data_IF_923596245230
#
_entry.id   IF_923596245230
#
_cell.length_a   1.000
_cell.length_b   1.000
_cell.length_c   1.000
_cell.angle_alpha   90.00
_cell.angle_beta   90.00
_cell.angle_gamma   90.00
#
_symmetry.space_group_name_H-M   'P 1'
#
loop_
_entity.id
_entity.type
_entity.pdbx_description
1 polymer ?
#
# COMPACT_ATOMS: atom_id res chain seq x y z
N UNK A 1 -23.57 18.94 14.33
CA UNK A 1 -23.40 18.14 14.41
C UNK A 1 -23.80 17.53 15.74
N UNK A 2 -24.18 15.94 15.93
CA UNK A 2 -24.46 15.88 17.10
C UNK A 2 -23.36 15.88 17.98
N UNK A 3 -23.19 15.46 19.46
CA UNK A 3 -21.77 15.81 20.07
C UNK A 3 -21.83 14.22 20.49
N UNK A 4 -20.97 13.92 19.80
CA UNK A 4 -20.76 12.84 19.73
C UNK A 4 -19.16 12.15 20.90
N UNK A 5 -19.13 11.15 21.67
CA UNK A 5 -18.15 10.58 22.51
C UNK A 5 -18.20 9.62 22.35
N UNK A 6 -16.49 9.22 22.00
CA UNK A 6 -16.01 7.85 22.10
C UNK A 6 -15.94 7.33 23.36
N UNK A 7 -16.55 6.24 23.76
CA UNK A 7 -16.71 5.47 24.61
C UNK A 7 -16.23 4.00 24.77
N UNK A 8 -15.88 3.85 23.63
CA UNK A 8 -14.83 2.34 23.94
C UNK A 8 -13.86 2.41 22.55
N UNK A 9 -12.81 1.54 22.52
CA UNK A 9 -12.20 1.49 21.86
C UNK A 9 -11.31 -0.05 21.82
N UNK A 10 -11.47 -1.08 20.80
CA UNK A 10 -10.61 -2.33 21.07
C UNK A 10 -10.25 -2.66 19.32
N UNK A 11 -9.55 -4.26 19.64
CA UNK A 11 -8.99 -4.69 18.72
C UNK A 11 -9.83 -5.89 18.34
N UNK A 12 -9.50 -5.86 17.01
CA UNK A 12 -10.00 -7.41 16.23
C UNK A 12 -8.88 -7.76 15.58
N UNK A 13 -7.79 -9.35 15.85
CA UNK A 13 -6.62 -9.27 15.30
C UNK A 13 -6.98 -11.21 15.01
N UNK A 14 -6.92 -11.23 13.55
CA UNK A 14 -7.68 -12.16 13.08
C UNK A 14 -6.36 -12.61 11.92
N UNK A 15 -7.05 -13.89 11.59
CA UNK A 15 -6.09 -14.35 9.92
C UNK A 15 -6.71 -14.97 8.99
N UNK A 16 -7.43 -14.37 8.50
CA UNK A 16 -7.92 -15.45 7.43
C UNK A 16 -7.66 -14.86 5.84
N UNK A 17 -6.82 -16.17 5.96
CA UNK A 17 -5.38 -16.20 4.99
C UNK A 17 -4.62 -15.11 5.28
N UNK A 18 -4.77 -13.84 5.69
CA UNK A 18 -3.58 -13.38 6.56
C UNK A 18 -3.96 -12.69 7.80
N UNK A 19 -2.67 -12.35 8.24
CA UNK A 19 -3.06 -11.83 9.59
C UNK A 19 -3.54 -9.84 9.43
N UNK A 20 -4.56 -10.04 9.87
CA UNK A 20 -5.05 -8.36 9.77
C UNK A 20 -5.38 -8.16 11.58
N UNK A 21 -5.02 -6.56 11.67
CA UNK A 21 -5.53 -6.05 12.92
C UNK A 21 -6.44 -4.89 12.74
N UNK A 22 -7.34 -4.91 13.45
CA UNK A 22 -8.83 -4.12 13.11
C UNK A 22 -9.00 -3.22 14.34
N UNK A 23 -8.87 -1.91 14.27
CA UNK A 23 -9.41 -1.22 15.57
C UNK A 23 -10.91 -1.01 15.22
N UNK A 24 -11.49 -1.00 16.40
CA UNK A 24 -12.87 -0.70 16.33
C UNK A 24 -13.01 0.80 17.75
N UNK A 25 -14.08 1.60 17.13
CA UNK A 25 -13.96 2.72 18.14
C UNK A 25 -15.78 2.83 18.11
N UNK A 26 -15.98 2.81 19.13
CA UNK A 26 -17.71 3.18 19.76
C UNK A 26 -18.00 4.22 20.03
N UNK A 27 -18.65 4.67 19.38
CA UNK A 27 -19.61 5.68 20.17
C UNK A 27 -20.97 5.69 21.21
N UNK A 28 -21.07 6.63 21.74
CA UNK A 28 -22.36 6.82 23.00
C UNK A 28 -23.35 6.78 22.48
N UNK A 29 -24.15 7.32 20.84
CA UNK A 29 -25.07 7.56 19.86
C UNK A 29 -25.04 5.55 19.48
N UNK A 30 -24.20 4.84 19.57
CA UNK A 30 -24.17 3.35 19.14
C UNK A 30 -23.56 3.47 17.13
N UNK A 31 -22.46 4.29 17.11
CA UNK A 31 -22.19 4.66 15.72
C UNK A 31 -20.92 4.27 16.42
N UNK A 32 -20.30 3.08 15.18
CA UNK A 32 -19.07 2.91 15.58
C UNK A 32 -17.78 3.02 14.15
N UNK A 33 -16.68 3.13 14.18
CA UNK A 33 -15.21 3.29 12.78
C UNK A 33 -15.18 1.93 13.31
N UNK A 34 -14.22 1.56 11.66
CA UNK A 34 -12.78 0.88 11.59
C UNK A 34 -12.25 1.46 11.07
N UNK A 35 -11.33 0.88 11.53
CA UNK A 35 -9.25 1.16 11.53
C UNK A 35 -8.97 0.02 10.75
N UNK A 36 -8.01 0.07 9.96
CA UNK A 36 -6.78 -0.86 9.97
C UNK A 36 -5.53 -0.43 10.32
N UNK A 37 -5.41 -0.98 11.09
CA UNK A 37 -3.73 -1.18 12.34
C UNK A 37 -3.06 -2.51 11.30
N UNK A 38 -2.86 -2.69 10.46
CA UNK A 38 -2.59 -4.17 10.05
C UNK A 38 -0.80 -3.24 9.93
N UNK A 39 0.38 -3.91 10.40
CA UNK A 39 1.79 -4.16 9.82
C UNK A 39 2.52 -5.37 9.41
N UNK A 40 2.57 -5.57 8.73
CA UNK A 40 2.94 -7.04 7.64
C UNK A 40 4.18 -7.29 8.61
N UNK A 41 4.28 -8.42 9.27
CA UNK A 41 5.11 -9.33 10.32
C UNK A 41 5.50 -8.36 11.55
N UNK A 42 4.92 -7.51 11.80
CA UNK A 42 5.04 -6.57 13.34
C UNK A 42 3.23 -6.42 13.64
N UNK A 43 2.89 -6.66 13.49
CA UNK A 43 1.23 -7.02 14.14
C UNK A 43 0.97 -6.69 15.85
N UNK A 44 1.10 -7.91 15.91
CA UNK A 44 1.39 -7.62 18.00
C UNK A 44 2.03 -6.28 18.23
N UNK A 45 3.33 -5.82 17.53
CA UNK A 45 3.66 -4.21 17.98
C UNK A 45 2.97 -3.20 17.92
N UNK A 46 2.34 -3.15 16.97
CA UNK A 46 0.93 -1.80 16.78
C UNK A 46 -0.49 -2.49 17.83
N UNK A 47 -0.57 -3.33 17.80
CA UNK A 47 -1.59 -3.84 18.84
C UNK A 47 -1.51 -3.85 19.89
N UNK A 48 -0.47 -4.14 20.88
CA UNK A 48 0.09 -3.73 22.10
C UNK A 48 0.20 -2.10 22.34
N UNK A 49 0.82 -1.36 21.34
CA UNK A 49 1.02 -0.08 21.42
C UNK A 49 -0.40 0.61 21.15
N UNK A 50 -1.63 0.20 20.36
CA UNK A 50 -2.72 0.70 20.54
C UNK A 50 -3.46 0.37 21.55
N UNK A 51 -3.47 -0.88 22.38
CA UNK A 51 -3.89 -1.40 23.63
C UNK A 51 -3.65 -0.33 24.89
N UNK A 52 -2.22 -0.08 24.87
CA UNK A 52 -1.67 0.15 26.04
C UNK A 52 -1.29 2.14 26.23
N UNK A 53 -1.20 2.24 24.80
CA UNK A 53 -0.78 3.30 24.80
C UNK A 53 -1.67 4.59 24.02
N UNK A 54 -2.76 4.16 23.60
CA UNK A 54 -3.45 4.52 22.40
C UNK A 54 -5.01 5.45 22.61
N UNK A 55 -5.49 3.76 22.90
CA UNK A 55 -7.12 3.58 23.40
C UNK A 55 -7.02 3.90 24.53
N UNK A 56 -6.36 4.61 25.84
CA UNK A 56 -7.01 4.77 26.73
C UNK A 56 -6.81 6.81 26.13
N UNK A 57 -6.05 7.51 25.41
CA UNK A 57 -6.29 8.50 25.42
C UNK A 57 -7.63 9.24 24.09
N UNK A 58 -8.26 8.55 23.79
CA UNK A 58 -9.50 7.93 22.84
C UNK A 58 -10.59 8.38 23.97
N UNK A 59 -11.06 7.78 25.03
CA UNK A 59 -11.80 7.67 25.94
C UNK A 59 -12.91 9.05 25.96
N UNK A 60 -13.79 9.40 25.69
CA UNK A 60 -14.37 10.90 26.30
C UNK A 60 -14.25 11.70 25.00
N UNK A 61 -13.42 11.60 24.16
CA UNK A 61 -13.06 12.50 22.74
C UNK A 61 -13.95 12.66 21.81
N UNK A 62 -14.53 13.90 21.26
CA UNK A 62 -15.30 13.97 20.18
C UNK A 62 -14.84 13.35 18.92
N UNK A 63 -15.26 12.23 18.28
CA UNK A 63 -15.07 11.84 17.09
C UNK A 63 -14.56 12.68 16.28
N UNK A 64 -15.19 13.67 16.00
CA UNK A 64 -15.53 14.50 14.81
C UNK A 64 -14.19 15.64 14.69
N UNK A 65 -13.36 15.74 15.56
CA UNK A 65 -12.33 16.60 16.03
C UNK A 65 -10.77 15.34 15.40
N UNK A 66 -10.92 15.22 14.23
CA UNK A 66 -9.99 13.94 13.51
C UNK A 66 -8.74 14.75 13.49
N UNK A 67 -8.11 15.94 13.68
CA UNK A 67 -7.40 16.96 13.30
C UNK A 67 -6.16 16.75 14.59
N UNK A 68 -7.22 17.23 16.04
CA UNK A 68 -6.69 17.54 16.87
C UNK A 68 -6.36 16.14 17.43
N UNK A 69 -6.99 15.20 17.40
CA UNK A 69 -6.74 13.60 18.14
C UNK A 69 -5.46 13.18 17.19
N UNK A 70 -5.82 13.61 15.78
CA UNK A 70 -4.17 13.14 14.92
C UNK A 70 -2.82 13.59 15.68
N UNK A 71 -2.99 15.04 16.06
CA UNK A 71 -1.98 15.53 16.68
C UNK A 71 -1.79 15.75 18.05
N UNK A 72 -2.08 15.16 18.61
CA UNK A 72 -2.19 14.97 19.83
C UNK A 72 -1.75 13.49 20.04
N UNK A 73 -2.25 12.43 19.55
CA UNK A 73 -1.23 11.59 19.36
C UNK A 73 -0.26 11.33 18.74
N UNK A 74 0.15 12.17 17.77
CA UNK A 74 1.62 12.29 17.37
C UNK A 74 2.51 13.16 17.90
N UNK A 75 2.16 14.04 18.35
CA UNK A 75 3.16 15.23 19.33
C UNK A 75 2.90 14.26 21.02
N UNK A 76 2.02 13.90 21.44
CA UNK A 76 2.64 13.17 22.48
C UNK A 76 3.33 11.49 22.92
N UNK A 77 3.58 11.29 21.53
CA UNK A 77 4.23 9.98 21.54
C UNK A 77 5.67 9.99 21.68
N UNK A 78 6.29 11.55 21.89
CA UNK A 78 7.89 12.66 21.70
C UNK A 78 8.66 11.63 20.83
N UNK A 79 8.85 10.45 20.84
CA UNK A 79 9.56 9.72 19.74
C UNK A 79 8.92 9.18 18.95
N UNK A 80 7.91 10.13 18.06
CA UNK A 80 7.53 9.99 17.00
C UNK A 80 7.73 9.70 15.66
N UNK A 81 7.14 9.19 14.51
CA UNK A 81 7.56 8.71 13.19
C UNK A 81 7.61 7.23 13.54
N UNK A 82 7.78 6.13 12.22
CA UNK A 82 8.38 5.24 12.41
C UNK A 82 6.77 4.04 12.12
N UNK A 83 6.86 2.85 11.66
CA UNK A 83 5.69 2.43 11.61
C UNK A 83 4.67 2.12 12.42
N UNK A 84 4.95 1.60 13.94
CA UNK A 84 4.21 1.22 15.01
C UNK A 84 3.02 2.56 15.12
N UNK A 85 4.20 3.32 15.07
CA UNK A 85 3.70 4.88 15.96
C UNK A 85 2.61 5.33 14.49
N UNK A 86 2.86 5.50 13.07
CA UNK A 86 2.21 6.01 12.50
C UNK A 86 0.73 4.69 12.15
N UNK A 87 1.34 3.65 11.78
CA UNK A 87 0.14 2.54 11.94
C UNK A 87 -1.22 2.36 12.61
N UNK A 88 -0.67 2.70 14.06
CA UNK A 88 -1.32 2.98 15.46
C UNK A 88 -2.45 4.22 14.79
N UNK A 89 -1.53 5.40 14.72
CA UNK A 89 -2.53 6.48 14.65
C UNK A 89 -3.25 6.61 13.15
N UNK A 90 -2.66 6.17 12.01
CA UNK A 90 -3.93 5.85 10.72
C UNK A 90 -5.32 4.65 11.05
N UNK A 91 -5.17 3.73 11.70
CA UNK A 91 -5.96 3.37 12.28
C UNK A 91 -7.28 4.17 13.04
N UNK A 92 -6.89 5.12 13.90
CA UNK A 92 -7.40 5.97 14.74
C UNK A 92 -8.38 7.16 13.71
N UNK A 93 -7.46 7.62 12.24
CA UNK A 93 -7.84 8.84 11.82
C UNK A 93 -8.84 7.55 10.56
N UNK A 94 -8.43 7.00 10.35
CA UNK A 94 -9.78 5.83 9.16
C UNK A 94 -10.54 5.84 10.03
N UNK A 95 -10.79 5.22 11.33
CA UNK A 95 -12.01 4.77 12.27
C UNK A 95 -12.58 6.21 12.68
N UNK A 96 -12.46 7.69 12.96
CA UNK A 96 -12.96 8.81 12.83
C UNK A 96 -13.51 9.20 11.39
N UNK A 97 -12.73 8.99 10.16
CA UNK A 97 -13.38 9.49 9.40
C UNK A 97 -14.47 8.47 9.22
N UNK A 98 -14.42 7.46 9.35
CA UNK A 98 -15.72 6.13 8.74
C UNK A 98 -16.79 6.83 9.95
N UNK A 99 -16.64 6.91 11.38
CA UNK A 99 -18.05 7.65 11.85
C UNK A 99 -18.55 8.90 11.30
N UNK A 100 -17.21 9.84 11.38
CA UNK A 100 -17.91 10.89 10.50
C UNK A 100 -18.79 10.59 9.08
N UNK A 101 -18.64 10.12 8.23
CA UNK A 101 -19.06 9.57 7.28
C UNK A 101 -20.55 8.66 7.49
N UNK A 102 -20.64 8.05 8.65
CA UNK A 102 -22.03 7.79 8.96
C UNK A 102 -22.53 8.17 9.50
N UNK A 103 -22.34 9.39 10.51
CA UNK A 103 -22.80 10.60 11.63
C UNK A 103 -23.53 11.53 10.13
N UNK A 104 -23.15 11.70 9.07
CA UNK A 104 -23.28 12.52 8.08
C UNK A 104 -23.99 11.83 7.28
N UNK A 105 -24.50 10.38 6.98
CA UNK A 105 -24.81 9.67 6.17
C UNK A 105 -24.18 9.93 5.12
N UNK A 106 -23.37 9.81 4.62
CA UNK A 106 -22.12 10.15 3.62
C UNK A 106 -21.17 9.12 3.16
N UNK A 107 -20.74 9.06 2.50
CA UNK A 107 -19.68 8.47 1.89
C UNK A 107 -18.44 9.32 2.30
N UNK A 108 -16.86 8.66 2.58
CA UNK A 108 -15.86 9.42 3.11
C UNK A 108 -15.21 10.45 2.05
N UNK A 109 -15.62 10.29 0.66
CA UNK A 109 -14.58 11.04 -0.49
C UNK A 109 -15.33 12.18 -0.46
N UNK A 110 -17.19 12.32 -0.33
CA UNK A 110 -17.74 13.39 -0.41
C UNK A 110 -17.24 14.81 0.71
N UNK A 111 -16.48 14.43 2.23
CA UNK A 111 -15.96 14.95 2.99
C UNK A 111 -14.85 15.29 2.46
N UNK A 112 -13.99 14.21 2.05
CA UNK A 112 -12.43 14.95 1.68
C UNK A 112 -13.00 16.12 -0.06
N UNK A 113 -14.24 16.56 -0.01
CA UNK A 113 -14.17 17.67 -1.38
C UNK A 113 -15.02 16.95 -2.44
N UNK A 114 -15.74 16.01 -2.37
CA UNK A 114 -16.59 15.29 -3.34
C UNK A 114 -15.03 14.57 -4.98
N UNK A 115 -15.83 13.85 -5.64
CA UNK A 115 -15.35 13.02 -6.41
C UNK A 115 -14.64 13.87 -6.99
N UNK A 116 -13.52 13.53 -7.62
CA UNK A 116 -12.42 14.60 -8.82
C UNK A 116 -12.35 13.39 -10.27
N UNK A 117 -13.12 12.33 -9.67
CA UNK A 117 -13.08 11.39 -11.22
C UNK A 117 -14.39 10.19 -10.69
N UNK A 118 -14.37 9.21 -11.65
CA UNK A 118 -15.31 8.23 -12.10
C UNK A 118 -15.35 7.27 -10.90
N UNK A 119 -13.94 7.09 -11.32
CA UNK A 119 -13.52 5.65 -10.59
C UNK A 119 -11.86 5.48 -10.20
N UNK A 120 -11.14 5.20 -9.53
CA UNK A 120 -9.49 4.91 -9.21
C UNK A 120 -9.14 4.09 -10.33
N UNK A 121 -8.49 4.36 -11.23
CA UNK A 121 -7.56 3.60 -11.98
C UNK A 121 -6.54 2.46 -11.12
N UNK A 122 -6.69 1.42 -11.17
CA UNK A 122 -5.54 0.49 -10.45
C UNK A 122 -4.63 -0.61 -11.22
N UNK A 123 -3.93 -0.88 -10.79
CA UNK A 123 -2.69 -2.23 -11.34
C UNK A 123 -3.19 -3.15 -10.52
N UNK A 124 -3.08 -4.46 -11.22
CA UNK A 124 -2.10 -5.46 -10.47
C UNK A 124 -1.29 -6.42 -10.89
N UNK A 125 -1.23 -7.38 -10.26
CA UNK A 125 0.27 -8.37 -10.50
C UNK A 125 0.85 -9.12 -11.11
N UNK A 126 1.16 -9.31 -12.07
CA UNK A 126 1.07 -10.86 -12.63
C UNK A 126 2.54 -11.02 -12.56
N UNK A 127 2.74 -12.47 -12.33
CA UNK A 127 3.89 -13.15 -11.92
C UNK A 127 4.39 -14.31 -12.66
N UNK A 128 5.42 -14.76 -13.09
CA UNK A 128 5.48 -16.00 -13.44
C UNK A 128 7.21 -16.55 -13.14
N UNK A 129 7.36 -17.88 -13.32
CA UNK A 129 8.41 -18.30 -13.16
C UNK A 129 9.48 -18.46 -14.18
N UNK A 130 9.30 -18.20 -15.23
CA UNK A 130 9.91 -17.58 -16.44
C UNK A 130 8.91 -16.21 -17.13
N UNK A 131 9.68 -15.87 -18.44
CA UNK A 131 8.71 -14.95 -18.81
C UNK A 131 7.56 -15.56 -19.96
N UNK A 132 7.57 -16.59 -20.42
CA UNK A 132 6.40 -17.17 -20.79
C UNK A 132 4.96 -17.10 -19.72
N UNK A 133 5.30 -17.62 -18.54
CA UNK A 133 4.40 -17.91 -17.47
C UNK A 133 4.06 -16.35 -17.02
N UNK A 134 5.30 -15.53 -16.58
CA UNK A 134 4.73 -13.64 -16.83
C UNK A 134 3.74 -13.19 -18.03
N UNK A 135 3.78 -13.33 -19.56
CA UNK A 135 3.15 -12.96 -20.29
C UNK A 135 1.74 -13.28 -20.33
N UNK A 136 1.55 -15.09 -19.98
CA UNK A 136 0.59 -15.49 -19.70
C UNK A 136 -0.23 -15.06 -18.64
N UNK A 137 -0.03 -14.56 -17.37
CA UNK A 137 -0.73 -13.93 -16.38
C UNK A 137 -0.90 -12.22 -16.61
N UNK A 138 -0.17 -11.62 -17.64
CA UNK A 138 -0.49 -10.74 -18.06
C UNK A 138 -1.80 -10.78 -19.32
N UNK A 139 -1.59 -11.47 -19.97
CA UNK A 139 -3.12 -11.91 -20.77
C UNK A 139 -3.90 -12.22 -19.83
N UNK A 140 -4.23 -12.77 -18.75
CA UNK A 140 -5.17 -13.28 -18.25
C UNK A 140 -5.56 -11.64 -17.38
N UNK A 141 -4.90 -11.45 -16.80
CA UNK A 141 -5.33 -9.94 -16.07
C UNK A 141 -5.83 -9.02 -16.78
N UNK A 142 -5.48 -8.55 -18.38
CA UNK A 142 -5.85 -8.11 -19.15
C UNK A 142 -7.42 -8.81 -19.70
N UNK A 143 -7.36 -10.21 -19.24
CA UNK A 143 -8.84 -10.83 -19.97
C UNK A 143 -9.89 -9.91 -18.59
N UNK A 144 -9.32 -10.17 -17.58
CA UNK A 144 -10.25 -10.01 -16.45
C UNK A 144 -10.54 -8.32 -16.50
N UNK A 145 -9.90 -7.09 -17.25
CA UNK A 145 -9.91 -5.64 -17.48
C UNK A 145 -9.39 -5.00 -16.85
N UNK A 146 -7.84 -5.02 -16.21
CA UNK A 146 -7.24 -4.60 -15.78
C UNK A 146 -6.61 -3.55 -17.14
N UNK A 147 -5.95 -2.44 -16.82
CA UNK A 147 -5.44 -1.28 -17.84
C UNK A 147 -3.73 -1.26 -17.39
N UNK A 148 -3.44 -1.40 -16.57
CA UNK A 148 -2.39 -1.81 -15.80
C UNK A 148 -1.46 -2.67 -14.70
N UNK A 149 -0.67 -3.24 -15.28
CA UNK A 149 -0.35 -4.10 -14.40
C UNK A 149 1.24 -4.18 -14.52
N UNK A 150 1.51 -4.57 -12.87
CA UNK A 150 3.01 -4.93 -12.73
C UNK A 150 3.65 -6.11 -12.87
N UNK A 151 4.65 -6.25 -13.59
CA UNK A 151 4.85 -7.09 -14.32
C UNK A 151 6.53 -7.61 -13.72
N UNK A 152 6.29 -9.11 -12.73
CA UNK A 152 7.31 -9.61 -12.17
C UNK A 152 7.68 -11.48 -12.94
N UNK A 153 9.13 -11.80 -13.08
CA UNK A 153 9.50 -12.54 -13.29
C UNK A 153 10.69 -13.59 -12.63
N UNK A 154 10.70 -15.17 -12.44
CA UNK A 154 11.87 -15.44 -11.91
C UNK A 154 12.94 -15.43 -12.68
N UNK A 155 14.28 -14.93 -12.13
CA UNK A 155 15.45 -14.41 -12.86
C UNK A 155 16.23 -15.39 -12.92
N UNK A 156 16.80 -15.91 -14.31
CA UNK A 156 17.24 -16.97 -14.40
C UNK A 156 18.71 -17.37 -13.37
N UNK A 157 18.69 -18.69 -13.03
CA UNK A 157 19.84 -19.02 -12.20
C UNK A 157 19.55 -18.56 -10.50
N UNK A 158 18.64 -17.92 -10.20
CA UNK A 158 17.64 -17.74 -8.91
C UNK A 158 17.25 -18.45 -8.63
N UNK A 159 17.22 -19.16 -7.42
CA UNK A 159 15.68 -20.37 -6.91
C UNK A 159 14.73 -19.68 -6.49
N UNK A 160 14.77 -18.13 -6.09
CA UNK A 160 13.29 -17.21 -6.22
C UNK A 160 14.26 -16.06 -6.52
N UNK A 161 12.81 -15.57 -7.19
CA UNK A 161 13.16 -14.13 -6.81
C UNK A 161 11.54 -13.31 -6.55
N UNK A 162 12.13 -12.21 -5.88
CA UNK A 162 10.75 -10.87 -4.97
C UNK A 162 9.26 -11.37 -6.21
N UNK A 163 7.97 -11.50 -5.68
CA UNK A 163 6.93 -11.17 -6.13
C UNK A 163 6.71 -12.37 -6.98
N UNK A 164 7.19 -13.47 -7.67
CA UNK A 164 7.46 -15.11 -8.15
C UNK A 164 6.84 -15.62 -6.61
N UNK A 165 5.66 -16.76 -7.15
CA UNK A 165 5.25 -17.28 -6.63
C UNK A 165 5.98 -19.01 -6.84
N UNK A 166 6.09 -19.94 -5.36
CA UNK A 166 6.45 -20.58 -5.27
C UNK A 166 5.54 -22.00 -5.41
N UNK A 167 5.74 -23.32 -5.69
CA UNK A 167 4.97 -24.05 -6.06
C UNK A 167 3.37 -23.84 -6.23
N UNK A 168 3.13 -23.05 -7.30
CA UNK A 168 1.86 -22.72 -7.69
C UNK A 168 0.40 -22.12 -6.67
N UNK A 169 1.62 -21.64 -5.69
CA UNK A 169 0.82 -21.38 -4.70
C UNK A 169 0.88 -19.53 -4.67
N UNK A 170 -0.15 -18.76 -4.40
CA UNK A 170 -0.18 -17.16 -4.61
C UNK A 170 1.02 -16.31 -3.78
N UNK A 171 1.47 -15.67 -4.43
CA UNK A 171 2.81 -14.98 -3.33
C UNK A 171 2.41 -14.48 -2.21
N UNK A 172 2.88 -15.06 -1.00
CA UNK A 172 3.06 -14.54 -0.04
C UNK A 172 4.48 -14.00 0.67
N UNK A 173 4.82 -13.03 0.94
CA UNK A 173 6.01 -12.75 1.52
C UNK A 173 6.27 -13.11 3.18
N UNK A 174 5.12 -12.89 3.82
CA UNK A 174 4.78 -13.52 5.69
C UNK A 174 4.58 -14.56 5.43
N UNK A 175 5.62 -15.56 5.71
CA UNK A 175 6.09 -17.33 6.45
C UNK A 175 6.06 -17.57 7.92
N UNK A 176 5.09 -18.41 8.15
CA UNK A 176 4.94 -19.12 9.59
C UNK A 176 6.52 -19.11 10.22
N UNK A 177 7.39 -19.82 9.33
CA UNK A 177 8.43 -20.44 9.95
C UNK A 177 9.47 -19.00 10.50
N UNK A 178 10.55 -19.13 10.43
CA UNK A 178 11.74 -18.28 10.57
C UNK A 178 11.86 -17.50 9.02
N UNK A 179 12.60 -16.23 8.76
CA UNK A 179 12.83 -15.63 7.40
C UNK A 179 13.50 -17.26 6.68
N UNK A 180 12.94 -17.26 5.42
CA UNK A 180 13.79 -18.22 4.82
C UNK A 180 14.75 -16.95 4.19
N UNK A 181 15.84 -17.47 3.62
CA UNK A 181 17.31 -16.72 2.99
C UNK A 181 17.85 -16.90 1.60
N UNK A 182 17.05 -15.78 0.72
CA UNK A 182 16.76 -16.25 -0.71
C UNK A 182 18.32 -15.29 -0.92
N UNK A 183 18.74 -15.74 -2.06
CA UNK A 183 20.07 -15.58 -3.01
C UNK A 183 19.48 -15.08 -4.00
N UNK A 184 20.01 -13.71 -4.10
CA UNK A 184 19.77 -12.72 -5.04
C UNK A 184 21.30 -12.31 -5.86
N UNK A 185 21.12 -12.11 -6.91
CA UNK A 185 22.04 -11.43 -7.90
C UNK A 185 21.82 -10.22 -9.09
N UNK A 186 22.40 -9.22 -8.58
CA UNK A 186 21.94 -8.35 -9.06
C UNK A 186 22.41 -7.65 -10.41
N UNK A 187 23.54 -8.51 -11.08
CA UNK A 187 24.29 -8.63 -12.43
C UNK A 187 23.16 -9.35 -12.99
N UNK A 188 22.57 -10.47 -12.72
CA UNK A 188 21.69 -11.44 -13.36
C UNK A 188 20.28 -10.29 -13.19
N UNK A 189 19.96 -10.30 -12.28
CA UNK A 189 18.32 -9.54 -12.62
C UNK A 189 18.82 -7.97 -13.62
N UNK A 190 19.82 -7.06 -13.77
CA UNK A 190 20.00 -6.23 -14.66
C UNK A 190 20.32 -6.57 -16.17
N UNK A 191 20.86 -8.03 -16.37
CA UNK A 191 20.77 -8.57 -17.73
C UNK A 191 19.49 -8.86 -17.96
N UNK A 192 18.39 -9.52 -17.18
CA UNK A 192 17.47 -9.96 -17.49
C UNK A 192 16.32 -9.33 -17.35
N UNK A 193 16.21 -8.22 -16.72
CA UNK A 193 14.85 -7.54 -16.61
C UNK A 193 14.79 -6.24 -17.91
N UNK A 194 15.38 -5.49 -18.10
CA UNK A 194 15.12 -5.40 -19.77
C UNK A 194 14.73 -6.19 -20.99
N UNK A 195 15.19 -7.63 -20.66
CA UNK A 195 14.81 -8.80 -21.68
C UNK A 195 13.02 -9.11 -21.23
N UNK A 196 12.40 -9.08 -19.91
CA UNK A 196 11.17 -9.69 -19.59
C UNK A 196 10.21 -8.46 -20.20
N UNK A 197 10.71 -7.34 -20.26
CA UNK A 197 10.06 -5.96 -21.07
C UNK A 197 10.24 -5.59 -21.86
N UNK A 198 11.28 -6.15 -22.97
CA UNK A 198 11.03 -6.45 -24.24
C UNK A 198 10.22 -7.36 -25.07
N UNK A 199 9.84 -8.76 -24.14
CA UNK A 199 9.28 -9.61 -25.06
C UNK A 199 7.56 -9.12 -24.29
N UNK A 200 7.79 -8.97 -22.74
CA UNK A 200 5.99 -7.86 -23.06
C UNK A 200 5.38 -7.13 -23.75
N UNK A 201 6.45 -6.23 -24.36
CA UNK A 201 5.76 -5.07 -25.37
C UNK A 201 5.67 -6.05 -26.56
N UNK A 202 6.61 -6.66 -27.18
CA UNK A 202 5.99 -7.77 -27.87
C UNK A 202 4.34 -8.20 -28.07
N UNK A 203 4.07 -8.83 -26.71
CA UNK A 203 3.56 -9.45 -25.97
C UNK A 203 1.83 -9.23 -26.49
N UNK A 204 1.97 -7.71 -26.07
CA UNK A 204 1.24 -6.67 -25.61
C UNK A 204 0.84 -5.60 -26.09
N UNK A 205 1.79 -5.48 -26.82
CA UNK A 205 1.91 -3.73 -27.76
C UNK A 205 2.22 -2.72 -26.20
N UNK A 206 1.55 -1.51 -26.93
CA UNK A 206 2.11 -0.50 -25.98
C UNK A 206 0.48 0.16 -25.19
N UNK A 207 -0.22 -0.09 -25.44
CA UNK A 207 -1.80 0.56 -24.63
C UNK A 207 -1.73 -0.14 -23.70
N UNK A 208 -1.06 -1.49 -23.06
CA UNK A 208 -0.88 -1.18 -22.17
C UNK A 208 -0.20 -0.75 -20.97
N UNK A 209 -0.67 0.02 -19.49
CA UNK A 209 0.43 0.20 -18.61
C UNK A 209 1.06 -0.94 -18.14
N UNK A 210 2.44 -0.85 -18.48
CA UNK A 210 3.57 -1.97 -17.88
C UNK A 210 4.17 -1.11 -16.28
N UNK A 211 4.58 -1.89 -15.50
CA UNK A 211 5.07 -0.93 -14.13
C UNK A 211 5.99 -2.37 -13.81
N UNK A 212 7.12 -1.86 -13.25
CA UNK A 212 8.25 -2.63 -12.63
C UNK A 212 8.75 -2.32 -11.61
N UNK A 213 8.71 -3.12 -10.31
CA UNK A 213 9.06 -3.18 -9.24
C UNK A 213 10.62 -3.63 -8.54
N UNK A 214 11.12 -2.70 -8.76
CA UNK A 214 12.55 -3.03 -8.29
C UNK A 214 12.77 -3.27 -6.55
N UNK A 215 12.14 -2.90 -6.28
CA UNK A 215 11.76 -3.29 -4.33
C UNK A 215 13.50 -2.88 -3.51
N UNK A 216 13.51 -1.95 -3.89
CA UNK A 216 14.74 -1.26 -2.91
C UNK A 216 16.25 -2.04 -3.39
N UNK A 217 16.40 -3.02 -4.22
CA UNK A 217 17.23 -3.85 -4.49
C UNK A 217 18.43 -3.38 -5.31
N UNK A 218 18.58 -2.02 -5.78
CA UNK A 218 19.65 -1.28 -6.40
C UNK A 218 20.36 -0.31 -5.85
N UNK A 219 21.40 -0.47 -6.04
CA UNK A 219 22.41 0.96 -5.93
C UNK A 219 22.02 2.15 -6.44
N UNK A 220 21.95 3.21 -6.19
CA UNK A 220 21.91 4.52 -7.49
C UNK A 220 22.23 4.59 -8.70
N UNK A 221 23.18 3.89 -8.51
CA UNK A 221 24.19 3.51 -10.60
C UNK A 221 23.32 2.68 -11.10
N UNK A 222 23.17 1.61 -10.12
CA UNK A 222 22.63 0.21 -11.01
C UNK A 222 20.84 0.36 -11.37
N UNK A 223 19.82 1.26 -10.15
CA UNK A 223 19.40 2.19 -10.55
C UNK A 223 18.99 2.61 -11.69
N UNK A 224 20.07 4.00 -12.30
CA UNK A 224 19.99 4.81 -13.13
C UNK A 224 20.59 3.49 -14.54
N UNK A 225 21.36 2.44 -14.59
CA UNK A 225 21.49 1.93 -16.06
C UNK A 225 20.24 0.97 -15.62
N UNK A 226 19.27 0.24 -15.16
CA UNK A 226 17.95 -0.57 -15.31
C UNK A 226 17.17 0.80 -16.10
N UNK A 227 17.01 1.88 -15.10
CA UNK A 227 15.69 2.94 -15.86
C UNK A 227 16.36 3.47 -17.05
N UNK A 228 17.58 3.60 -17.49
CA UNK A 228 17.89 3.66 -18.88
C UNK A 228 17.90 2.88 -20.20
N UNK A 229 17.69 1.33 -19.31
CA UNK A 229 17.45 0.46 -20.30
C UNK A 229 16.45 0.25 -20.31
N UNK A 230 15.18 0.62 -19.65
CA UNK A 230 13.70 0.46 -19.75
C UNK A 230 13.36 1.38 -20.21
N UNK A 231 13.89 2.28 -21.00
CA UNK A 231 12.86 3.97 -21.52
C UNK A 231 12.66 3.11 -22.98
N UNK A 232 13.27 2.40 -23.47
CA UNK A 232 12.19 1.67 -24.92
C UNK A 232 11.20 1.09 -24.76
N UNK A 233 11.15 0.59 -23.61
CA UNK A 233 9.22 0.25 -23.09
C UNK A 233 8.20 0.32 -22.54
N UNK A 234 8.54 1.98 -22.65
CA UNK A 234 7.76 2.98 -22.05
C UNK A 234 6.50 2.52 -20.73
N UNK A 235 7.43 2.10 -19.44
CA UNK A 235 6.94 1.85 -18.12
C UNK A 235 6.06 3.39 -17.95
N UNK A 236 5.09 2.71 -17.25
CA UNK A 236 4.34 3.59 -16.26
C UNK A 236 4.98 4.19 -15.36
N UNK A 237 5.68 3.10 -14.41
CA UNK A 237 6.94 3.12 -13.63
C UNK A 237 7.74 2.45 -13.35
N UNK A 238 8.95 2.51 -12.89
CA UNK A 238 9.77 2.06 -12.02
C UNK A 238 10.08 2.43 -10.56
N UNK A 239 9.78 1.36 -9.81
CA UNK A 239 9.19 1.28 -8.57
C UNK A 239 10.43 0.75 -7.29
N UNK A 240 10.34 1.96 -6.49
CA UNK A 240 11.20 1.52 -5.21
C UNK A 240 12.79 1.06 -5.78
N UNK A 241 13.17 1.96 -6.53
CA UNK A 241 14.81 1.40 -7.46
C UNK A 241 15.73 1.39 -6.97
N UNK A 242 16.45 2.43 -5.58
CA UNK A 242 17.12 2.09 -4.60
C UNK A 242 16.67 2.46 -3.51
N UNK A 243 17.01 1.67 -1.89
CA UNK A 243 16.73 2.14 -0.50
C UNK A 243 16.37 3.60 -0.24
N UNK A 244 14.53 3.74 0.49
CA UNK A 244 14.09 4.70 0.39
C UNK A 244 15.13 5.81 1.23
N UNK A 245 15.47 5.73 2.00
CA UNK A 245 16.24 6.27 2.94
C UNK A 245 17.46 7.04 2.03
N UNK A 246 18.31 7.18 1.27
CA UNK A 246 18.95 7.07 0.63
C UNK A 246 18.64 8.14 -0.45
N UNK A 247 17.74 9.41 -0.04
CA UNK A 247 16.92 10.03 -0.72
C UNK A 247 17.83 10.94 -1.40
N UNK A 248 19.05 11.17 -1.50
CA UNK A 248 20.21 11.90 -2.65
C UNK A 248 20.66 11.17 -3.54
N UNK A 249 20.47 9.85 -3.67
CA UNK A 249 20.46 9.04 -4.66
C UNK A 249 19.56 8.91 -5.91
N UNK A 250 18.34 9.39 -5.55
CA UNK A 250 17.25 9.41 -6.10
C UNK A 250 17.71 10.81 -7.55
N UNK A 251 18.81 11.60 -6.91
CA UNK A 251 19.17 12.75 -8.22
C UNK A 251 19.74 12.42 -9.28
N UNK A 252 20.79 11.38 -9.03
CA UNK A 252 21.80 10.38 -9.47
C UNK A 252 20.87 9.48 -10.53
N UNK A 253 19.92 8.66 -10.32
CA UNK A 253 18.83 7.81 -11.10
C UNK A 253 18.22 9.19 -12.19
N UNK A 254 17.63 10.01 -11.31
CA UNK A 254 16.35 11.44 -12.28
C UNK A 254 17.79 11.84 -13.55
N UNK A 255 18.96 11.68 -13.52
CA UNK A 255 20.05 12.74 -14.24
C UNK A 255 20.18 12.03 -15.63
N UNK A 256 19.67 10.44 -14.92
CA UNK A 256 20.28 9.77 -16.30
C UNK A 256 19.13 8.75 -16.96
N UNK A 257 17.72 9.03 -16.40
CA UNK A 257 16.77 8.07 -17.00
C UNK A 257 15.66 9.35 -17.11
N UNK A 258 14.80 9.10 -18.16
CA UNK A 258 13.55 9.70 -18.32
C UNK A 258 12.37 8.40 -17.76
N UNK A 259 12.79 7.15 -17.44
CA UNK A 259 11.69 6.10 -17.12
C UNK A 259 11.10 6.86 -15.24
N UNK A 260 9.75 7.09 -15.70
CA UNK A 260 8.96 7.69 -14.43
C UNK A 260 9.66 6.61 -13.35
N UNK A 261 9.43 7.20 -11.91
CA UNK A 261 9.67 7.04 -11.19
C UNK A 261 8.75 7.05 -9.72
N UNK A 262 8.22 5.92 -8.98
CA UNK A 262 7.90 5.77 -8.07
C UNK A 262 8.38 5.03 -6.63
N UNK A 263 8.25 5.77 -5.77
CA UNK A 263 8.61 4.98 -4.43
C UNK A 263 7.80 6.11 -3.00
N UNK A 264 7.58 4.87 -2.11
CA UNK A 264 7.34 5.88 -0.83
C UNK A 264 6.12 4.54 0.10
N UNK A 265 5.96 3.23 -0.11
CA UNK A 265 5.91 2.48 0.55
C UNK A 265 6.23 2.33 1.98
N UNK A 266 7.55 2.60 2.43
CA UNK A 266 8.01 2.14 3.46
C UNK A 266 8.17 3.70 3.64
N UNK A 267 7.32 4.96 3.52
CA UNK A 267 7.73 6.30 4.17
C UNK A 267 6.19 6.45 4.88
N UNK A 268 6.38 6.96 6.01
CA UNK A 268 5.49 7.33 7.41
C UNK A 268 5.16 8.79 7.74
N UNK A 269 5.59 9.56 6.71
CA UNK A 269 5.10 10.82 7.14
C UNK A 269 6.01 11.66 5.98
N UNK A 270 5.22 12.90 5.81
CA UNK A 270 5.53 14.08 4.83
C UNK A 270 7.08 14.41 5.18
N UNK A 271 7.67 13.97 6.06
CA UNK A 271 8.82 14.18 5.91
C UNK A 271 10.36 13.32 5.25
N UNK A 272 9.53 12.17 5.53
CA UNK A 272 10.03 11.32 4.59
C UNK A 272 10.48 11.12 3.26
N UNK A 273 9.27 12.04 2.57
CA UNK A 273 9.19 12.49 1.00
C UNK A 273 9.34 13.77 1.02
N UNK A 274 9.73 14.58 1.81
CA UNK A 274 9.78 16.30 1.18
C UNK A 274 10.67 16.57 0.38
N UNK A 275 11.52 16.22 0.41
CA UNK A 275 12.77 16.15 -0.23
C UNK A 275 13.15 15.43 -1.98
N UNK A 276 12.39 14.23 -1.77
CA UNK A 276 11.65 13.70 -3.42
C UNK A 276 11.19 14.52 -3.94
N UNK A 277 10.07 15.20 -3.38
CA UNK A 277 9.01 16.31 -3.91
C UNK A 277 9.73 17.41 -4.46
N UNK A 278 9.71 18.34 -3.50
CA UNK A 278 10.95 19.25 -3.35
C UNK A 278 11.90 19.69 -4.81
N UNK A 279 12.49 18.79 -4.95
CA UNK A 279 13.40 18.49 -5.87
C UNK A 279 12.93 18.08 -7.01
N UNK A 280 12.10 17.46 -7.32
CA UNK A 280 11.26 16.39 -8.23
C UNK A 280 11.88 15.35 -8.87
N UNK A 281 12.18 14.52 -7.94
CA UNK A 281 13.11 13.56 -8.25
C UNK A 281 12.41 12.23 -8.39
N UNK A 282 10.70 12.58 -8.10
CA UNK A 282 10.12 11.05 -8.36
C UNK A 282 9.22 11.65 -9.21
N UNK A 283 8.00 10.88 -9.71
CA UNK A 283 6.56 11.28 -10.82
C UNK A 283 5.60 10.98 -9.94
N UNK A 284 5.80 9.85 -8.68
CA UNK A 284 4.45 9.19 -7.70
C UNK A 284 5.38 9.13 -6.84
N UNK A 285 4.42 10.03 -5.66
CA UNK A 285 4.61 9.30 -3.93
C UNK A 285 3.92 8.68 -3.92
N UNK A 286 4.23 6.94 -3.77
CA UNK A 286 3.62 5.65 -3.26
C UNK A 286 3.45 5.23 -1.43
N UNK A 287 2.96 6.82 -0.78
CA UNK A 287 2.52 6.41 0.32
C UNK A 287 1.59 5.14 0.34
N UNK A 288 1.25 4.94 1.62
CA UNK A 288 0.14 3.63 2.26
C UNK A 288 -0.40 4.80 3.07
N UNK A 289 -2.17 4.26 3.29
CA UNK A 289 -2.80 5.12 3.69
C UNK A 289 -2.74 4.45 5.26
N UNK A 290 -2.06 3.07 5.76
CA UNK A 290 -2.13 2.42 6.57
C UNK A 290 -0.93 2.67 7.59
N UNK A 291 -0.01 2.91 6.22
CA UNK A 291 1.73 3.45 7.21
C UNK A 291 1.61 4.82 7.39
N UNK A 292 1.56 5.98 6.60
CA UNK A 292 1.16 7.05 6.40
C UNK A 292 0.77 8.08 7.46
N UNK A 293 0.01 7.53 8.24
CA UNK A 293 -1.05 8.40 9.48
C UNK A 293 -1.96 8.13 9.46
N UNK A 294 -2.86 7.73 8.27
CA UNK A 294 -4.23 7.97 7.85
C UNK A 294 -4.45 8.80 6.74
N UNK A 295 -5.69 8.85 6.36
CA UNK A 295 -6.34 9.72 5.28
C UNK A 295 -5.96 11.04 5.30
N UNK A 296 -5.82 12.11 6.47
CA UNK A 296 -5.28 12.92 6.98
C UNK A 296 -4.32 13.28 7.03
N UNK A 297 -3.25 12.73 7.08
CA UNK A 297 -2.08 12.85 6.67
C UNK A 297 -1.54 12.57 5.41
N UNK A 298 -1.87 11.75 4.59
CA UNK A 298 -1.88 11.17 2.98
C UNK A 298 -1.87 12.70 2.01
N UNK A 299 -3.42 12.77 2.38
CA UNK A 299 -3.81 14.30 2.04
C UNK A 299 -3.41 15.13 1.83
N UNK A 300 -2.37 15.95 3.16
CA UNK A 300 -1.47 16.57 2.91
C UNK A 300 -0.44 16.16 2.05
N UNK A 301 0.33 14.88 2.34
CA UNK A 301 1.19 14.43 1.59
C UNK A 301 0.95 14.81 -0.08
N UNK A 302 -0.11 14.61 -0.56
CA UNK A 302 -0.77 14.22 -1.44
C UNK A 302 -0.97 16.10 -2.13
N UNK A 303 -1.63 16.53 -1.22
CA UNK A 303 -1.72 18.66 -1.92
C UNK A 303 -0.49 18.98 -1.66
N UNK A 304 0.61 18.52 -0.96
CA UNK A 304 2.51 19.25 -0.91
C UNK A 304 2.85 18.63 -2.09
N UNK A 305 2.32 17.52 -3.04
CA UNK A 305 2.84 16.85 -3.88
C UNK A 305 2.46 17.31 -5.25
N UNK A 306 0.83 18.27 -5.33
CA UNK A 306 0.40 18.92 -6.43
C UNK A 306 1.07 19.93 -6.80
N UNK A 307 1.46 20.43 -5.47
CA UNK A 307 2.08 21.86 -6.11
C UNK A 307 3.24 21.54 -6.97
N UNK A 308 4.10 20.54 -7.37
CA UNK A 308 5.55 19.87 -7.65
C UNK A 308 5.02 19.33 -8.92
N UNK A 309 3.53 19.02 -9.28
CA UNK A 309 2.86 17.96 -10.25
C UNK A 309 3.26 16.49 -10.37
N UNK A 310 3.64 15.95 -8.81
CA UNK A 310 4.19 15.09 -8.37
C UNK A 310 2.95 14.33 -8.37
N UNK A 311 1.96 12.90 -8.61
CA UNK A 311 1.21 12.55 -8.81
C UNK A 311 1.10 11.57 -7.43
N UNK A 312 0.01 10.37 -7.25
CA UNK A 312 -0.16 9.24 -6.20
C UNK A 312 -0.23 8.31 -7.19
N UNK A 313 0.60 7.22 -6.31
CA UNK A 313 0.41 5.92 -6.96
C UNK A 313 0.24 4.78 -5.08
N UNK A 314 -0.81 4.97 -5.13
CA UNK A 314 -1.19 4.50 -3.44
C UNK A 314 -0.47 3.41 -3.19
N UNK A 315 -0.25 2.95 -2.20
CA UNK A 315 0.45 1.38 -1.79
C UNK A 315 -1.38 0.73 -1.03
N UNK A 316 -1.57 -0.81 -1.74
CA UNK A 316 -2.43 -0.97 -1.65
C UNK A 316 -2.13 -2.86 -1.91
N UNK A 317 -1.11 -3.49 -1.33
CA UNK A 317 -1.23 -4.89 -1.65
C UNK A 317 -2.03 -5.51 -0.55
N UNK A 318 -2.12 -7.51 -0.65
CA UNK A 318 -3.27 -7.77 0.20
C UNK A 318 -3.04 -8.40 1.62
N UNK A 319 -1.65 -7.62 1.92
CA UNK A 319 -1.11 -7.76 3.20
C UNK A 319 -1.81 -5.94 4.42
N UNK A 320 -2.61 -5.45 3.46
CA UNK A 320 -3.42 -4.80 4.26
C UNK A 320 -5.29 -4.72 3.44
N UNK A 321 -5.57 -4.58 5.02
CA UNK A 321 -6.98 -5.04 5.27
C UNK A 321 -8.44 -4.39 4.02
N UNK A 322 -9.50 -5.16 3.60
CA UNK A 322 -10.30 -4.32 3.18
C UNK A 322 -10.62 -2.70 3.39
N UNK A 323 -10.58 -2.68 5.07
CA UNK A 323 -10.65 -1.40 5.12
C UNK A 323 -9.29 -0.33 4.97
N UNK A 324 -8.13 -0.68 4.79
CA UNK A 324 -7.27 0.26 4.05
C UNK A 324 -7.24 0.24 2.56
N UNK A 325 -8.36 -0.10 1.86
CA UNK A 325 -8.54 -0.52 0.83
C UNK A 325 -9.36 0.96 0.18
N UNK A 326 -10.18 0.54 1.37
CA UNK A 326 -11.66 1.54 0.77
C UNK A 326 -11.13 3.23 1.06
N UNK A 327 -10.17 3.45 2.43
CA UNK A 327 -9.69 4.35 2.52
C UNK A 327 -8.88 5.47 1.07
N UNK A 328 -8.19 3.96 1.08
CA UNK A 328 -6.86 4.19 -0.17
C UNK A 328 -7.72 4.89 -1.04
N UNK A 329 -9.21 4.30 -1.57
CA UNK A 329 -9.98 4.92 -2.90
C UNK A 329 -11.16 5.71 -2.61
N UNK A 330 -11.22 5.48 -1.18
CA UNK A 330 -12.51 7.28 -0.84
C UNK A 330 -10.80 8.19 -1.08
N UNK A 331 -9.75 8.61 -0.74
CA UNK A 331 -8.54 9.61 -0.59
C UNK A 331 -8.30 9.46 -2.20
N UNK A 332 -8.26 8.99 -3.32
CA UNK A 332 -7.58 8.38 -4.83
C UNK A 332 -8.92 9.22 -5.76
N UNK A 333 -10.10 9.13 -5.06
CA UNK A 333 -11.70 9.19 -5.87
C UNK A 333 -11.13 11.27 -5.54
N UNK A 334 -11.13 11.27 -4.29
CA UNK A 334 -11.32 12.78 -4.14
C UNK A 334 -10.01 14.03 -4.08
N UNK A 335 -8.69 12.96 -4.11
CA UNK A 335 -7.41 14.31 -4.62
C UNK A 335 -7.59 14.41 -6.32
N UNK A 336 -7.21 15.61 -6.62
CA UNK A 336 -6.61 16.07 -7.59
C UNK A 336 -5.68 15.02 -8.63
N UNK A 337 -4.71 15.07 -7.54
CA UNK A 337 -3.48 14.85 -8.15
C UNK A 337 -3.08 13.02 -7.88
N UNK A 338 -4.39 12.27 -8.08
CA UNK A 338 -4.40 10.86 -8.15
C UNK A 338 -3.75 10.16 -9.32
N UNK A 339 -2.54 9.34 -9.81
CA UNK A 339 -2.22 8.84 -10.27
C UNK A 339 -2.87 6.99 -10.32
N UNK A 340 -2.37 6.30 -9.65
CA UNK A 340 -3.04 5.13 -9.40
C UNK A 340 -2.83 4.52 -8.42
N UNK A 341 -3.88 3.58 -8.39
CA UNK A 341 -3.74 2.73 -6.93
C UNK A 341 -3.68 1.33 -6.89
N UNK A 342 -2.66 0.56 -6.13
CA UNK A 342 -2.62 -0.85 -6.60
C UNK A 342 -3.89 -1.67 -5.72
N UNK A 343 -3.55 -2.62 -6.44
CA UNK A 343 -4.93 -3.74 -6.13
C UNK A 343 -4.33 -4.93 -6.31
N UNK A 344 -4.48 -6.03 -5.26
CA UNK A 344 -4.54 -7.29 -5.30
C UNK A 344 -5.73 -7.76 -4.84
N UNK A 345 -6.36 -8.59 -5.44
CA UNK A 345 -7.93 -9.25 -4.85
C UNK A 345 -7.51 -9.86 -4.10
N UNK A 346 -8.29 -9.89 -2.55
CA UNK A 346 -8.39 -10.07 -1.63
C UNK A 346 -9.28 -12.12 -1.77
N UNK A 347 -8.85 -12.57 -0.85
CA UNK A 347 -9.68 -14.24 -1.16
C UNK A 347 -10.64 -14.27 -0.85
N UNK A 348 -11.39 -14.66 -1.16
CA UNK A 348 -13.04 -15.13 -0.64
C UNK A 348 -13.67 -14.94 1.10
N UNK A 349 -12.57 -15.43 1.69
CA UNK A 349 -12.67 -15.98 3.15
C UNK A 349 -12.22 -14.13 3.77
N UNK A 350 -11.36 -13.78 3.46
CA UNK A 350 -11.35 -11.76 3.43
C UNK A 350 -12.34 -11.62 3.47
N UNK A 351 -12.92 -11.24 2.27
CA UNK A 351 -13.82 -10.12 1.41
C UNK A 351 -14.96 -11.16 3.10
N UNK A 352 -15.27 -12.21 3.12
CA UNK A 352 -16.59 -12.59 3.78
C UNK A 352 -16.20 -12.38 5.45
N UNK A 353 -15.11 -12.15 6.14
CA UNK A 353 -14.48 -11.35 7.31
C UNK A 353 -14.93 -9.71 7.16
N UNK A 354 -14.61 -9.30 6.11
CA UNK A 354 -14.77 -7.92 5.89
C UNK A 354 -15.35 -7.48 4.46
N UNK A 355 -16.58 -7.54 4.98
CA UNK A 355 -17.83 -7.29 3.76
C UNK A 355 -17.84 -5.83 3.22
N UNK A 356 -17.60 -5.44 2.28
CA UNK A 356 -17.18 -3.89 1.74
C UNK A 356 -18.12 -3.68 0.53
N UNK A 357 -18.55 -2.38 0.07
CA UNK A 357 -18.88 -1.68 -0.81
C UNK A 357 -17.86 -1.63 -2.03
N UNK A 358 -17.05 -1.47 -1.86
CA UNK A 358 -16.05 -1.11 -3.22
C UNK A 358 -15.82 -2.21 -4.61
N UNK A 359 -16.03 -1.93 -5.57
CA UNK A 359 -16.23 -2.84 -6.87
C UNK A 359 -14.92 -2.48 -7.67
N UNK A 360 -14.74 -3.56 -8.76
CA UNK A 360 -13.54 -3.16 -9.40
C UNK A 360 -14.42 -3.53 -10.96
N UNK A 361 -14.44 -2.65 -12.35
CA UNK A 361 -14.84 -2.48 -13.19
C UNK A 361 -14.00 -1.79 -14.47
N UNK A 362 -13.67 -2.36 -15.27
CA UNK A 362 -13.45 -2.17 -16.71
C UNK A 362 -11.70 -1.57 -16.30
N UNK A 363 -10.85 -2.03 -15.26
CA UNK A 363 -9.52 -1.29 -14.69
C UNK A 363 -9.38 -0.19 -13.34
N UNK A 364 -10.61 0.09 -13.26
CA UNK A 364 -11.28 0.84 -12.40
C UNK A 364 -11.69 0.41 -10.77
N UNK A 365 -11.74 0.96 -9.68
CA UNK A 365 -11.69 0.76 -8.44
C UNK A 365 -12.96 1.76 -7.99
N UNK A 366 -13.96 1.54 -7.42
CA UNK A 366 -15.47 2.50 -6.73
C UNK A 366 -15.41 2.32 -5.89
N UNK A 367 -14.98 2.98 -4.78
CA UNK A 367 -15.56 3.22 -3.26
C UNK A 367 -16.87 2.72 -2.93
N UNK A 368 -17.95 2.86 -3.44
CA UNK A 368 -19.29 2.76 -3.55
C UNK A 368 -19.94 4.14 -2.75
N UNK A 369 -20.74 3.92 -2.58
CA UNK A 369 -22.34 4.77 -2.13
C UNK A 369 -22.05 4.67 -0.07
N UNK A 370 -21.89 3.67 0.30
CA UNK A 370 -22.03 3.62 1.40
C UNK A 370 -21.62 4.18 2.34
N UNK A 371 -22.50 4.94 3.45
CA UNK A 371 -21.59 5.68 4.62
C UNK A 371 -20.55 5.18 4.79
N UNK A 372 -19.51 6.15 5.32
CA UNK A 372 -18.64 5.97 6.10
C UNK A 372 -17.21 5.95 5.08
N UNK A 373 -16.39 4.30 5.14
CA UNK A 373 -15.45 3.71 4.26
C UNK A 373 -16.51 2.86 3.79
N UNK A 374 -17.74 2.11 3.92
CA UNK A 374 -18.19 1.23 3.53
C UNK A 374 -17.72 -0.11 3.35
N UNK A 375 -17.17 -0.09 4.30
CA UNK A 375 -16.39 -1.52 5.20
C UNK A 375 -17.43 -2.12 6.43
N UNK A 376 -17.50 -3.11 6.59
CA UNK A 376 -17.87 -3.89 8.10
C UNK A 376 -17.10 -4.67 8.40
N UNK A 377 -16.84 -5.47 9.45
CA UNK A 377 -16.23 -6.66 9.78
C UNK A 377 -17.40 -7.64 10.70
N UNK A 378 -16.98 -8.86 10.16
CA UNK A 378 -17.66 -9.34 10.83
C UNK A 378 -17.27 -10.35 12.03
N UNK A 379 -17.31 -10.05 13.16
CA UNK A 379 -16.45 -10.39 14.12
C UNK A 379 -16.41 -12.09 14.72
N UNK A 380 -17.80 -12.60 14.45
CA UNK A 380 -17.77 -13.65 14.99
C UNK A 380 -16.95 -14.76 13.69
N UNK A 381 -17.27 -14.25 12.80
CA UNK A 381 -16.32 -15.20 11.54
C UNK A 381 -15.21 -14.38 11.58
N UNK A 382 -14.42 -13.47 12.06
CA UNK A 382 -13.05 -12.98 12.00
C UNK A 382 -12.71 -14.09 13.55
N UNK A 383 -13.30 -14.51 14.92
CA UNK A 383 -12.57 -14.97 15.90
C UNK A 383 -12.55 -16.26 15.88
N UNK A 384 -13.38 -16.98 14.64
CA UNK A 384 -12.73 -18.43 14.04
C UNK A 384 -11.30 -18.67 13.52
N UNK A 385 -10.37 -17.18 12.98
CA UNK A 385 -9.40 -17.09 12.54
C UNK A 385 -8.22 -16.79 13.31
N UNK A 386 -7.58 -17.31 13.98
CA UNK A 386 -6.52 -16.77 14.97
C UNK A 386 -5.61 -15.88 14.14
N UNK A 387 -4.59 -15.26 14.82
CA UNK A 387 -3.20 -14.43 14.72
C UNK A 387 -2.27 -15.97 14.07
N UNK A 388 -2.05 -15.51 13.35
CA UNK A 388 -0.60 -16.57 13.18
C UNK A 388 0.88 -15.82 13.34
N UNK A 389 1.53 -16.16 13.99
CA UNK A 389 3.07 -15.34 13.82
C UNK A 389 3.76 -15.91 12.68
N UNK A 390 4.20 -14.54 12.00
CA UNK A 390 5.14 -14.53 10.70
C UNK A 390 5.96 -13.82 10.21
N UNK A 391 7.01 -13.87 9.92
CA UNK A 391 8.04 -13.55 8.96
C UNK A 391 8.35 -12.86 7.55
N UNK A 392 8.96 -11.83 7.50
CA UNK A 392 9.06 -11.68 6.28
C UNK A 392 10.38 -12.04 5.73
N UNK A 393 10.35 -12.41 4.13
CA UNK A 393 11.91 -12.73 4.09
C UNK A 393 12.93 -12.23 3.93
N UNK A 394 14.42 -12.91 3.93
CA UNK A 394 15.26 -11.94 4.06
C UNK A 394 16.44 -12.21 2.78
N UNK A 395 16.87 -11.46 2.57
CA UNK A 395 17.64 -11.85 0.77
C UNK A 395 19.25 -11.88 1.25
N UNK A 396 19.95 -12.43 0.74
CA UNK A 396 21.76 -12.45 0.72
C UNK A 396 22.24 -12.75 -0.90
N UNK A 397 23.24 -11.42 -0.97
CA UNK A 397 23.89 -11.83 -2.01
C UNK A 397 24.48 -12.89 -2.15
N UNK A 398 25.32 -13.23 -3.43
CA UNK A 398 26.30 -14.54 -3.33
C UNK A 398 27.05 -14.71 -2.78
N UNK A 399 27.92 -13.40 -2.29
CA UNK A 399 28.70 -13.40 -1.10
C UNK A 399 28.93 -13.59 0.17
N UNK A 400 27.48 -13.64 0.17
CA UNK A 400 26.81 -13.98 1.95
C UNK A 400 26.13 -12.64 2.64
N UNK A 401 26.30 -11.63 1.87
CA UNK A 401 25.97 -10.16 2.24
C UNK A 401 24.21 -9.87 2.13
N UNK A 402 23.93 -9.41 3.31
CA UNK A 402 22.70 -9.37 3.11
C UNK A 402 22.25 -8.42 2.32
N UNK A 403 20.94 -8.15 2.04
CA UNK A 403 20.23 -7.31 0.68
C UNK A 403 18.62 -7.39 1.16
N UNK A 404 18.75 -5.91 0.50
CA UNK A 404 16.56 -6.42 0.03
C UNK A 404 15.93 -7.28 -0.80
N UNK A 405 14.97 -7.79 -0.34
CA UNK A 405 14.16 -8.78 -1.04
C UNK A 405 13.19 -8.17 -1.89
#
# INVERSE_FOLDING_TARGET
MVNLKIIAARLIVCSPGRNFVTLRVDTDEGLFGLGDATLNGRELAVAAYLEEHVIPCLIGRDPSQTEDIWQYLYRGAYWRRGPVTMTSIASVDMALWDIKGKALNTPVYNLLGGASRQGCLVYTHANGTDISEAIDSVHQHVAEGYLAIRAQSGVPGLASSYGVPKGGKPYEPAERGLPSESLWSTERYLNFAPKLFEELRKAVGDELHLLHDVHHRLTPIEAARLGKALEPYHLFWMEDPTPAEFQNGFALIRNHTTTPLAVGEVFNSIWDCRELIEKQLIDYIRMAVVHGGGITHVRKVADFASLYQIRTGIHGATDLSPIAMAAALHLGLAIHNFGIQEHMPHNELTDEVFPHAYRFEDGYMHPGERPGLGVDIDETLAAKYPYHRAYLPVARKLDGTLSDW
#
